data_IF_639810928896
#
_entry.id   IF_639810928896
#
_cell.length_a   1.000
_cell.length_b   1.000
_cell.length_c   1.000
_cell.angle_alpha   90.00
_cell.angle_beta   90.00
_cell.angle_gamma   90.00
#
_symmetry.space_group_name_H-M   'P 1'
#
loop_
_entity.id
_entity.type
_entity.pdbx_description
1 polymer ?
#
# COMPACT_ATOMS: atom_id res chain seq x y z
N UNK A 1 9.99 -8.09 -25.51
CA UNK A 1 9.17 -6.98 -25.16
C UNK A 1 8.36 -6.15 -24.11
N UNK A 2 8.33 -4.80 -23.87
CA UNK A 2 7.95 -4.49 -22.60
C UNK A 2 6.77 -4.62 -22.63
N UNK A 3 5.89 -4.86 -21.48
CA UNK A 3 4.79 -4.82 -21.07
C UNK A 3 4.35 -3.94 -20.56
N UNK A 4 3.16 -3.14 -20.64
CA UNK A 4 2.60 -2.07 -20.63
C UNK A 4 1.16 -2.30 -20.10
N UNK A 5 0.80 -2.04 -18.88
CA UNK A 5 -0.47 -1.97 -17.87
C UNK A 5 -1.23 -0.81 -17.94
N UNK A 6 -2.11 -0.67 -18.43
CA UNK A 6 -3.05 0.35 -18.48
C UNK A 6 -4.12 0.24 -17.47
N UNK A 7 -3.80 1.06 -16.24
CA UNK A 7 -4.75 0.78 -15.43
C UNK A 7 -5.92 2.08 -15.39
N UNK A 8 -7.61 1.85 -15.19
CA UNK A 8 -8.48 2.63 -15.09
C UNK A 8 -8.83 4.01 -13.59
N UNK A 9 -8.06 3.13 -12.92
CA UNK A 9 -7.84 4.14 -11.79
C UNK A 9 -6.19 3.69 -11.46
N UNK A 10 -5.84 4.84 -10.03
CA UNK A 10 -4.84 4.83 -9.91
C UNK A 10 -4.36 3.52 -8.58
N UNK A 11 -5.38 3.75 -7.84
CA UNK A 11 -5.73 2.74 -6.83
C UNK A 11 -7.18 2.61 -6.83
N UNK A 12 -7.73 1.30 -5.56
CA UNK A 12 -8.69 1.38 -5.47
C UNK A 12 -8.59 0.68 -3.72
N UNK A 13 -9.96 0.94 -3.29
CA UNK A 13 -10.24 0.78 -2.13
C UNK A 13 -11.32 0.10 -1.42
N UNK A 14 -11.34 -0.54 -0.64
CA UNK A 14 -12.12 -1.60 0.37
C UNK A 14 -13.40 -0.72 0.41
N UNK A 15 -13.19 0.56 1.06
CA UNK A 15 -14.66 1.60 1.19
C UNK A 15 -14.90 2.56 0.83
N UNK A 16 -15.83 2.31 0.36
CA UNK A 16 -16.49 3.41 -1.06
C UNK A 16 -16.21 4.97 -0.94
N UNK A 17 -16.55 5.21 0.50
CA UNK A 17 -16.02 6.51 1.06
C UNK A 17 -14.35 7.22 0.86
N UNK A 18 -13.81 6.33 0.85
CA UNK A 18 -12.03 6.31 0.58
C UNK A 18 -11.87 6.68 -0.28
N UNK A 19 -12.72 5.68 -1.57
CA UNK A 19 -12.38 5.66 -2.92
C UNK A 19 -12.62 6.95 -3.55
N UNK A 20 -13.91 7.40 -3.05
CA UNK A 20 -14.90 8.78 -3.69
C UNK A 20 -13.89 9.56 -3.06
N UNK A 21 -13.13 9.90 -2.13
CA UNK A 21 -12.52 10.93 -1.15
C UNK A 21 -11.30 11.05 -2.75
N UNK A 22 -10.47 9.81 -2.40
CA UNK A 22 -8.82 9.65 -3.23
C UNK A 22 -9.38 10.04 -4.55
N UNK A 23 -10.48 9.62 -5.17
CA UNK A 23 -10.68 9.93 -6.95
C UNK A 23 -10.34 11.64 -6.70
N UNK A 24 -11.55 11.80 -5.85
CA UNK A 24 -11.30 13.24 -5.53
C UNK A 24 -10.44 14.27 -6.24
N UNK A 25 -9.24 13.65 -4.89
CA UNK A 25 -7.70 13.96 -4.71
C UNK A 25 -7.27 14.39 -5.99
N UNK A 26 -7.28 13.03 -7.06
CA UNK A 26 -6.55 13.10 -7.86
C UNK A 26 -7.30 13.82 -8.70
N UNK A 27 -8.19 14.13 -9.10
CA UNK A 27 -9.20 14.89 -10.04
C UNK A 27 -9.19 16.43 -9.70
N UNK A 28 -8.61 16.65 -8.59
CA UNK A 28 -7.89 18.11 -8.01
C UNK A 28 -6.38 18.64 -8.72
N UNK A 29 -5.33 17.51 -8.39
CA UNK A 29 -4.57 17.30 -8.86
C UNK A 29 -4.14 17.12 -10.30
N UNK A 30 -4.97 16.61 -11.28
CA UNK A 30 -5.03 16.78 -12.28
C UNK A 30 -5.65 17.73 -13.72
N UNK A 31 -6.62 18.38 -12.40
CA UNK A 31 -6.97 20.19 -12.85
C UNK A 31 -5.70 21.31 -12.85
N UNK A 32 -4.68 20.71 -11.99
CA UNK A 32 -3.24 21.71 -12.00
C UNK A 32 -1.95 20.98 -11.80
N UNK A 33 -1.58 20.07 -12.79
CA UNK A 33 -0.88 19.05 -12.57
C UNK A 33 0.87 19.68 -12.46
N UNK A 34 1.72 18.99 -11.70
CA UNK A 34 2.68 19.34 -11.65
C UNK A 34 3.21 18.76 -13.11
N UNK A 35 4.65 19.35 -13.42
CA UNK A 35 5.23 19.24 -14.37
C UNK A 35 6.76 19.01 -14.47
N UNK A 36 7.27 17.60 -14.81
CA UNK A 36 8.59 17.58 -15.34
C UNK A 36 9.42 17.11 -16.20
N UNK A 37 10.43 18.15 -16.50
CA UNK A 37 11.00 18.40 -18.15
C UNK A 37 11.88 16.60 -18.22
N UNK A 38 11.75 15.80 -18.96
CA UNK A 38 12.01 14.79 -19.44
C UNK A 38 12.66 14.47 -20.49
N UNK A 39 13.70 14.52 -21.00
CA UNK A 39 14.08 14.42 -22.31
C UNK A 39 13.48 15.38 -23.30
N UNK A 40 13.52 16.49 -22.96
CA UNK A 40 13.01 18.03 -23.98
C UNK A 40 11.03 17.44 -23.68
N UNK A 41 10.38 16.69 -23.06
CA UNK A 41 9.35 16.74 -23.00
C UNK A 41 8.48 16.96 -21.18
N UNK A 42 7.20 17.80 -21.42
CA UNK A 42 6.74 17.83 -20.07
C UNK A 42 5.73 16.90 -19.90
N UNK A 43 6.51 15.82 -18.39
CA UNK A 43 5.65 15.21 -18.28
C UNK A 43 4.45 15.23 -17.19
N UNK A 44 3.65 15.39 -16.78
CA UNK A 44 2.40 15.48 -16.30
C UNK A 44 2.90 15.04 -14.35
N UNK A 45 2.74 15.10 -13.89
CA UNK A 45 3.16 14.17 -12.89
C UNK A 45 1.85 14.75 -11.30
N UNK A 46 1.64 13.47 -10.01
CA UNK A 46 1.41 14.30 -9.14
C UNK A 46 1.99 15.21 -8.21
N UNK A 47 1.51 15.39 -7.22
CA UNK A 47 2.26 16.12 -6.31
C UNK A 47 2.84 15.17 -5.12
N UNK A 48 4.17 15.69 -4.81
CA UNK A 48 4.86 14.88 -4.04
C UNK A 48 3.98 14.31 -2.40
N UNK A 49 3.01 15.23 -1.85
CA UNK A 49 1.80 14.18 -1.15
C UNK A 49 1.26 13.00 -1.76
N UNK A 50 0.49 13.23 -3.19
CA UNK A 50 -0.16 12.19 -3.70
C UNK A 50 0.54 10.66 -3.69
N UNK A 51 1.93 11.36 -4.46
CA UNK A 51 2.79 9.72 -4.91
C UNK A 51 2.90 9.26 -3.62
N UNK A 52 3.58 9.96 -2.83
CA UNK A 52 3.99 9.34 -1.16
C UNK A 52 2.62 8.34 -0.73
N UNK A 53 1.31 8.83 -1.29
CA UNK A 53 0.22 8.32 -0.69
C UNK A 53 0.13 7.36 -1.67
N UNK A 54 -0.17 6.89 -3.41
CA UNK A 54 -0.58 6.34 -4.06
C UNK A 54 1.08 5.03 -3.92
N UNK A 55 2.14 5.66 -4.08
CA UNK A 55 3.48 4.73 -3.50
C UNK A 55 2.73 3.58 -2.49
N UNK A 56 2.58 4.34 -0.75
CA UNK A 56 2.47 3.71 0.05
C UNK A 56 1.26 3.06 0.32
N UNK A 57 0.06 3.62 -0.60
CA UNK A 57 -1.31 2.33 -0.24
C UNK A 57 -1.24 1.52 -1.41
N UNK A 58 -0.38 1.84 -2.69
CA UNK A 58 -0.15 0.27 -3.40
C UNK A 58 0.82 -0.89 -2.65
N UNK A 59 1.73 -0.23 -2.10
CA UNK A 59 2.22 -1.34 -0.98
C UNK A 59 1.53 -1.92 0.03
N UNK A 60 1.13 -1.39 0.51
CA UNK A 60 -0.22 -1.99 1.32
C UNK A 60 -1.34 -2.46 1.10
N UNK A 61 -1.61 -2.28 0.18
CA UNK A 61 -2.49 -3.14 -0.90
C UNK A 61 -1.91 -4.69 -0.86
N UNK A 62 -0.45 -4.41 -1.32
CA UNK A 62 -0.02 -5.80 -1.69
C UNK A 62 0.30 -6.09 -0.30
N UNK A 63 0.73 -5.51 0.80
CA UNK A 63 1.04 -6.37 1.91
C UNK A 63 -0.67 -6.95 2.50
N UNK A 64 -2.03 -6.68 1.97
CA UNK A 64 -2.57 -7.06 2.81
C UNK A 64 -3.53 -8.10 1.85
N UNK A 65 -2.93 -8.11 0.69
CA UNK A 65 -3.50 -9.30 -0.32
C UNK A 65 -2.78 -10.46 -0.85
N UNK A 66 -1.70 -9.95 -1.63
CA UNK A 66 -0.49 -10.60 -2.34
C UNK A 66 0.80 -11.01 -1.90
N UNK A 67 1.36 -10.47 -0.75
CA UNK A 67 2.65 -10.28 -0.44
C UNK A 67 3.41 -9.06 -0.73
N UNK A 68 4.33 -8.20 -0.01
CA UNK A 68 4.66 -7.26 -0.44
C UNK A 68 6.17 -7.78 -0.30
N UNK A 69 7.17 -7.12 -1.46
CA UNK A 69 8.46 -7.45 -1.44
C UNK A 69 9.42 -6.39 -0.61
N UNK A 70 10.54 -6.58 -0.44
CA UNK A 70 11.67 -5.43 -0.16
C UNK A 70 11.43 -4.10 -1.15
N UNK A 71 11.34 -4.50 -2.35
CA UNK A 71 12.00 -3.34 -3.02
C UNK A 71 10.86 -2.43 -2.88
N UNK A 72 9.51 -2.43 -3.00
CA UNK A 72 8.40 -2.12 -2.80
C UNK A 72 8.58 -0.83 -1.99
N UNK A 73 9.08 -1.24 -0.95
CA UNK A 73 9.57 -0.73 0.39
C UNK A 73 10.54 0.34 0.87
N UNK A 74 11.88 -0.20 -0.11
CA UNK A 74 13.01 0.50 -0.57
C UNK A 74 12.60 1.86 -1.60
N UNK A 75 11.81 1.41 -2.59
CA UNK A 75 11.17 2.83 -3.32
C UNK A 75 10.13 3.48 -2.39
N UNK A 76 9.48 3.32 -2.10
CA UNK A 76 8.77 4.13 -0.36
C UNK A 76 10.14 5.17 0.45
N UNK A 77 10.84 4.41 0.59
CA UNK A 77 11.89 5.10 1.55
C UNK A 77 12.65 5.99 0.70
N UNK A 78 12.95 5.49 -0.18
CA UNK A 78 13.76 6.43 -1.28
C UNK A 78 13.02 7.60 -1.70
N UNK A 79 11.88 7.32 -2.20
CA UNK A 79 10.92 8.51 -2.34
C UNK A 79 10.84 9.75 -0.80
N UNK A 80 10.85 9.09 -0.05
CA UNK A 80 10.83 10.16 1.37
C UNK A 80 11.91 10.78 1.56
N UNK A 81 13.29 9.92 1.10
CA UNK A 81 14.57 10.98 1.72
C UNK A 81 14.66 11.39 0.42
N UNK A 82 14.15 11.14 -0.89
CA UNK A 82 14.61 12.52 -2.03
C UNK A 82 13.62 13.90 -1.33
N UNK A 83 12.42 14.04 -1.30
CA UNK A 83 11.54 14.91 -1.04
C UNK A 83 11.67 15.22 0.17
N UNK A 84 12.71 15.02 1.11
CA UNK A 84 12.58 15.49 2.59
C UNK A 84 12.94 16.87 2.23
N UNK A 85 11.67 17.75 3.26
CA UNK A 85 11.40 18.83 3.20
C UNK A 85 10.83 19.80 2.05
N UNK A 86 10.50 19.10 0.88
CA UNK A 86 9.81 19.79 -0.39
C UNK A 86 8.52 19.10 -0.68
N UNK A 87 7.53 18.38 0.57
CA UNK A 87 6.34 18.45 0.62
C UNK A 87 5.60 18.79 1.90
N UNK A 88 4.32 19.03 1.82
CA UNK A 88 3.89 19.47 3.11
C UNK A 88 3.01 18.56 4.12
N UNK A 89 4.02 18.35 5.19
CA UNK A 89 3.66 17.16 5.91
C UNK A 89 2.51 17.21 6.92
N UNK A 90 1.67 18.46 7.26
CA UNK A 90 0.70 18.51 8.11
C UNK A 90 -0.28 17.68 6.59
N UNK A 91 -0.40 18.47 5.34
CA UNK A 91 -1.22 17.62 4.56
C UNK A 91 -1.29 15.70 3.91
N UNK A 92 0.21 15.55 4.44
CA UNK A 92 -0.03 13.98 4.09
C UNK A 92 -0.15 13.46 5.23
N UNK A 93 -0.14 14.15 6.64
CA UNK A 93 -1.37 13.08 7.77
C UNK A 93 -2.44 13.69 7.67
N UNK A 94 -3.18 14.77 7.70
CA UNK A 94 -4.31 14.87 7.46
C UNK A 94 -4.54 13.84 6.38
N UNK A 95 -4.64 13.40 5.09
CA UNK A 95 -4.75 13.05 4.40
C UNK A 95 -4.75 11.28 4.75
N UNK A 96 -3.53 11.05 5.46
CA UNK A 96 -3.56 9.81 5.99
C UNK A 96 -4.65 9.08 6.83
N UNK A 97 -4.84 10.75 8.09
CA UNK A 97 -5.78 10.25 8.81
C UNK A 97 -7.06 9.99 8.28
N UNK A 98 -7.72 10.72 7.45
CA UNK A 98 -9.08 10.90 6.69
C UNK A 98 -9.27 9.80 5.57
N UNK A 99 -8.29 8.70 5.42
CA UNK A 99 -8.38 7.20 4.61
C UNK A 99 -8.17 6.12 5.60
N UNK A 100 -8.07 6.60 7.29
CA UNK A 100 -7.51 5.26 8.08
C UNK A 100 -6.58 5.24 8.00
N UNK A 101 -5.03 5.24 7.27
CA UNK A 101 -4.14 5.02 7.05
C UNK A 101 -2.75 5.70 7.77
N UNK A 102 -2.97 6.20 8.65
CA UNK A 102 -2.01 7.16 9.67
C UNK A 102 -0.94 5.77 10.25
N UNK A 103 -1.63 4.89 10.86
CA UNK A 103 -0.74 4.15 11.88
C UNK A 103 -0.53 3.14 11.02
N UNK A 104 -0.94 2.57 9.97
CA UNK A 104 -0.44 1.97 8.58
C UNK A 104 1.40 2.38 7.99
N UNK A 105 0.84 3.57 7.77
CA UNK A 105 2.07 4.57 7.30
C UNK A 105 3.12 4.73 8.36
N UNK A 106 2.81 4.57 9.38
CA UNK A 106 3.93 4.55 10.66
C UNK A 106 4.94 3.39 10.77
N UNK A 107 3.21 2.57 11.07
CA UNK A 107 4.08 0.91 10.93
C UNK A 107 5.30 0.94 9.79
N UNK A 108 4.88 1.06 8.72
CA UNK A 108 5.84 0.88 7.30
C UNK A 108 7.23 1.67 7.96
N UNK A 109 6.62 3.19 8.19
CA UNK A 109 8.11 3.94 8.49
C UNK A 109 8.88 3.37 9.45
N UNK A 110 8.20 3.01 10.85
CA UNK A 110 9.08 2.49 11.58
C UNK A 110 10.14 0.85 10.94
N UNK A 111 9.56 0.18 10.11
CA UNK A 111 10.13 -0.82 9.42
C UNK A 111 11.21 -0.22 8.55
N UNK A 112 11.00 1.08 7.97
CA UNK A 112 12.18 1.76 6.58
C UNK A 112 13.41 1.72 7.84
N UNK A 113 12.90 2.52 8.99
CA UNK A 113 13.87 3.36 10.12
C UNK A 113 14.81 2.35 10.48
N UNK A 114 14.11 1.34 11.17
CA UNK A 114 14.40 0.27 12.17
C UNK A 114 15.24 -1.07 11.31
N UNK A 115 15.08 -0.62 10.22
CA UNK A 115 15.05 -2.61 9.15
C UNK A 115 16.18 -2.14 7.56
N UNK A 116 15.44 -1.39 7.34
CA UNK A 116 16.07 -0.67 5.87
C UNK A 116 17.14 0.41 5.87
N UNK A 117 17.18 1.25 6.87
CA UNK A 117 18.07 1.87 6.87
C UNK A 117 17.98 3.53 6.95
N UNK A 118 16.35 4.02 6.21
CA UNK A 118 16.41 5.07 6.74
C UNK A 118 16.61 6.33 7.36
N UNK A 119 16.86 6.99 7.08
CA UNK A 119 17.51 8.15 7.70
C UNK A 119 16.48 8.53 8.64
N UNK A 120 16.65 8.87 10.36
CA UNK A 120 15.21 9.18 11.07
C UNK A 120 14.59 10.60 11.02
N UNK A 121 15.32 11.17 10.25
CA UNK A 121 15.17 12.56 9.52
C UNK A 121 14.47 12.80 8.41
N UNK A 122 14.01 11.71 7.88
CA UNK A 122 13.83 11.44 6.53
C UNK A 122 12.05 11.24 6.57
N UNK A 123 11.79 10.41 7.61
CA UNK A 123 10.57 9.99 8.11
C UNK A 123 9.78 11.26 8.59
N UNK A 124 8.51 11.48 8.30
CA UNK A 124 7.94 12.76 8.58
C UNK A 124 7.29 12.58 9.77
N UNK A 125 7.30 11.43 10.52
CA UNK A 125 6.29 11.69 11.91
C UNK A 125 7.20 10.69 13.17
N UNK A 126 6.83 11.27 14.28
CA UNK A 126 7.18 10.58 15.11
C UNK A 126 6.91 9.26 14.99
N UNK A 127 8.03 8.16 15.68
CA UNK A 127 7.51 6.97 16.40
C UNK A 127 7.60 6.18 17.37
N UNK A 128 6.90 5.50 17.57
CA UNK A 128 6.32 4.96 18.77
C UNK A 128 6.98 3.36 18.96
N UNK A 129 7.14 2.93 20.15
CA UNK A 129 7.47 1.53 20.56
C UNK A 129 6.34 0.63 19.62
N UNK A 130 5.69 0.85 20.09
CA UNK A 130 3.93 0.10 18.89
C UNK A 130 4.38 0.03 17.49
N UNK A 131 4.41 1.63 16.93
CA UNK A 131 4.94 1.54 15.62
C UNK A 131 6.35 0.39 14.40
N UNK A 132 7.56 0.25 15.75
CA UNK A 132 8.25 -0.72 15.55
C UNK A 132 8.19 -2.24 15.50
N UNK A 133 7.01 -2.10 16.65
CA UNK A 133 6.33 -3.70 16.81
C UNK A 133 6.04 -3.99 15.55
N UNK A 134 4.56 -3.14 15.44
CA UNK A 134 4.43 -3.17 13.53
C UNK A 134 5.32 -3.41 12.27
N UNK A 135 6.36 -2.65 12.89
CA UNK A 135 7.53 -2.61 11.84
C UNK A 135 7.70 -4.00 11.50
N UNK A 136 8.26 -4.68 12.76
CA UNK A 136 8.99 -6.27 12.79
C UNK A 136 8.14 -7.23 11.98
N UNK A 137 6.72 -6.95 12.81
CA UNK A 137 5.52 -7.64 11.89
C UNK A 137 5.44 -8.01 10.71
N UNK A 138 5.62 -6.59 10.08
CA UNK A 138 5.17 -6.45 8.68
C UNK A 138 7.17 -6.93 7.83
N UNK A 139 7.50 -6.84 8.77
CA UNK A 139 9.29 -7.61 8.31
C UNK A 139 9.33 -8.99 7.69
N UNK A 140 8.29 -9.55 8.71
CA UNK A 140 8.44 -11.04 9.25
C UNK A 140 7.52 -11.16 7.84
N UNK A 141 6.28 -11.34 7.48
CA UNK A 141 5.85 -11.07 6.37
C UNK A 141 6.45 -10.95 4.93
N UNK A 142 7.25 -9.78 5.37
CA UNK A 142 7.96 -9.52 3.91
C UNK A 142 8.75 -11.05 3.73
N UNK A 143 9.78 -10.69 4.24
CA UNK A 143 10.22 -12.12 4.40
C UNK A 143 10.11 -13.92 4.30
N UNK A 144 8.68 -14.19 5.05
CA UNK A 144 8.12 -15.54 4.55
C UNK A 144 7.68 -15.36 3.11
N UNK A 145 6.42 -14.36 2.64
CA UNK A 145 5.88 -14.52 1.70
C UNK A 145 6.69 -14.08 0.27
N UNK A 146 7.49 -13.77 0.31
CA UNK A 146 9.06 -13.08 -1.44
C UNK A 146 7.79 -12.16 -1.97
N UNK A 147 8.06 -12.00 -3.11
CA UNK A 147 7.18 -10.99 -4.02
C UNK A 147 6.27 -12.53 -4.56
N UNK A 148 5.02 -11.67 -4.41
CA UNK A 148 3.97 -12.37 -4.65
C UNK A 148 3.24 -13.58 -4.16
N UNK A 149 4.14 -14.28 -2.88
CA UNK A 149 3.28 -15.35 -2.19
C UNK A 149 3.58 -16.64 -3.00
N UNK A 150 4.56 -16.50 -4.03
CA UNK A 150 4.19 -18.05 -5.29
C UNK A 150 5.39 -18.76 -5.20
N UNK A 151 6.23 -18.31 -4.16
CA UNK A 151 7.01 -19.21 -3.67
C UNK A 151 6.47 -20.59 -2.56
N UNK A 152 6.10 -21.29 -3.49
CA UNK A 152 5.41 -22.92 -1.99
C UNK A 152 4.45 -22.84 -3.43
N UNK A 153 3.88 -22.20 -4.02
CA UNK A 153 2.10 -23.05 -4.93
C UNK A 153 2.56 -23.68 -6.12
N UNK A 154 3.37 -24.78 -5.85
CA UNK A 154 2.85 -25.73 -7.29
C UNK A 154 2.24 -26.81 -6.91
N UNK A 155 0.27 -26.02 -7.54
CA UNK A 155 -0.15 -27.10 -7.74
C UNK A 155 -1.72 -26.55 -8.02
N UNK A 156 -1.79 -26.84 -9.55
CA UNK A 156 -3.06 -26.06 -10.13
C UNK A 156 -4.41 -27.08 -10.40
N UNK A 157 -4.66 -28.10 -9.19
CA UNK A 157 -5.55 -28.24 -8.95
C UNK A 157 -6.91 -27.40 -8.09
N UNK A 158 -7.42 -26.82 -8.82
CA UNK A 158 -8.80 -25.94 -7.85
C UNK A 158 -9.55 -27.16 -7.55
N UNK A 159 -9.45 -27.05 -5.98
CA UNK A 159 -10.34 -27.78 -5.47
C UNK A 159 -11.38 -26.35 -4.20
N UNK A 160 -12.75 -26.73 -4.26
CA UNK A 160 -13.42 -25.88 -3.68
C UNK A 160 -13.00 -26.20 -2.34
N UNK A 161 -12.31 -26.72 -1.76
CA UNK A 161 -11.85 -26.87 -0.01
C UNK A 161 -10.60 -26.06 0.18
N UNK A 162 -9.54 -26.13 -1.23
CA UNK A 162 -8.42 -25.69 -1.32
C UNK A 162 -8.19 -24.10 -1.61
N UNK A 163 -10.31 -23.60 -2.09
CA UNK A 163 -10.40 -22.31 -2.29
C UNK A 163 -11.15 -21.50 -0.67
N UNK A 164 -11.71 -22.87 -0.01
CA UNK A 164 -12.12 -22.08 1.47
C UNK A 164 -10.67 -21.96 2.55
N UNK A 165 -9.87 -22.68 2.30
CA UNK A 165 -8.47 -22.51 3.10
C UNK A 165 -7.50 -21.40 2.42
N UNK A 166 -7.61 -21.41 0.89
CA UNK A 166 -6.80 -20.25 0.87
C UNK A 166 -7.68 -18.93 1.31
N UNK A 167 -9.30 -18.70 0.83
CA UNK A 167 -9.97 -17.52 1.37
C UNK A 167 -10.02 -17.42 3.13
N UNK A 168 -9.98 -18.49 3.74
CA UNK A 168 -9.69 -17.97 5.39
C UNK A 168 -8.19 -17.77 5.91
N UNK A 169 -7.21 -18.69 5.00
CA UNK A 169 -5.66 -17.67 5.57
C UNK A 169 -5.99 -16.41 5.04
N UNK A 170 -6.03 -15.92 4.10
CA UNK A 170 -6.57 -14.56 3.81
C UNK A 170 -7.18 -13.76 4.77
N UNK A 171 -8.06 -13.85 5.12
CA UNK A 171 -8.97 -13.17 5.90
C UNK A 171 -8.72 -13.21 7.53
N UNK A 172 -7.75 -14.54 7.85
CA UNK A 172 -7.14 -13.87 9.31
C UNK A 172 -5.95 -13.18 8.65
N UNK A 173 -4.76 -13.42 7.73
CA UNK A 173 -3.90 -12.30 7.78
C UNK A 173 -4.24 -10.73 7.34
N UNK A 174 -5.07 -10.50 6.77
CA UNK A 174 -6.30 -9.26 6.99
C UNK A 174 -6.31 -8.81 8.29
N UNK A 175 -7.34 -9.97 8.88
CA UNK A 175 -7.18 -9.57 10.09
C UNK A 175 -6.55 -9.13 11.05
N UNK A 176 -4.93 -9.48 11.11
CA UNK A 176 -3.90 -9.41 11.31
C UNK A 176 -3.64 -8.02 11.61
N UNK A 177 -3.87 -7.17 10.28
CA UNK A 177 -3.51 -5.91 10.22
C UNK A 177 -4.99 -4.92 10.50
N UNK A 178 -5.67 -5.40 10.81
CA UNK A 178 -7.21 -4.98 11.36
C UNK A 178 -6.74 -3.30 12.14
N UNK A 179 -6.07 -3.28 12.96
CA UNK A 179 -5.32 -1.62 13.55
C UNK A 179 -4.74 -1.09 13.07
N UNK A 180 -4.31 -1.55 12.06
CA UNK A 180 -3.75 -0.69 11.18
C UNK A 180 -4.16 0.52 10.09
N UNK A 181 -5.45 -0.02 9.13
CA UNK A 181 -6.76 -0.07 8.16
C UNK A 181 -7.70 -0.33 8.71
N UNK A 182 -8.71 0.16 9.93
CA UNK A 182 -9.97 -1.16 10.10
C UNK A 182 -10.93 -0.69 9.42
N UNK A 183 -10.99 0.21 8.69
CA UNK A 183 -12.18 0.50 7.76
C UNK A 183 -12.08 -0.34 6.32
N UNK A 184 -10.90 0.05 5.66
CA UNK A 184 -10.80 -0.66 4.40
C UNK A 184 -10.87 -2.29 4.58
N UNK A 185 -10.46 -2.75 5.66
CA UNK A 185 -10.02 -3.87 5.91
C UNK A 185 -11.18 -4.31 6.28
N UNK A 186 -12.26 -4.22 6.72
CA UNK A 186 -13.40 -4.39 6.76
C UNK A 186 -14.40 -4.97 5.76
N UNK A 187 -13.99 -3.63 5.04
CA UNK A 187 -15.00 -3.81 3.43
C UNK A 187 -14.17 -4.44 2.48
N UNK A 188 -12.91 -4.90 2.15
CA UNK A 188 -11.64 -5.61 1.46
C UNK A 188 -12.41 -7.19 1.72
N UNK A 189 -12.61 -7.59 3.02
CA UNK A 189 -12.80 -8.76 3.29
C UNK A 189 -14.49 -9.22 2.65
N UNK A 190 -15.23 -8.86 2.60
CA UNK A 190 -16.33 -9.55 2.14
C UNK A 190 -16.09 -9.32 0.26
N UNK A 191 -15.44 -8.14 0.03
CA UNK A 191 -15.22 -7.91 -1.09
C UNK A 191 -14.64 -9.23 -2.05
N UNK A 192 -13.00 -9.77 -0.88
CA UNK A 192 -12.54 -11.16 -1.44
C UNK A 192 -12.96 -12.36 -1.48
N UNK A 193 -13.95 -12.32 -0.50
CA UNK A 193 -14.90 -13.69 -0.22
C UNK A 193 -15.77 -13.80 -1.79
N UNK A 194 -15.97 -12.73 -1.87
CA UNK A 194 -17.10 -12.34 -3.17
C UNK A 194 -16.50 -13.33 -4.41
N UNK A 195 -15.23 -12.75 -4.57
CA UNK A 195 -14.15 -12.50 -6.06
C UNK A 195 -13.81 -14.54 -5.85
N UNK A 196 -13.55 -14.87 -4.85
CA UNK A 196 -13.36 -16.55 -4.61
C UNK A 196 -14.39 -17.36 -5.31
N UNK A 197 -15.58 -17.12 -4.62
CA UNK A 197 -16.70 -17.50 -5.18
C UNK A 197 -17.31 -17.43 -6.32
N UNK A 198 -17.03 -16.42 -7.48
CA UNK A 198 -17.41 -16.15 -8.36
C UNK A 198 -16.81 -17.19 -9.56
N UNK A 199 -15.56 -18.03 -8.97
CA UNK A 199 -14.84 -18.87 -10.37
C UNK A 199 -15.59 -19.88 -9.65
N UNK A 200 -16.66 -19.95 -9.27
CA UNK A 200 -17.59 -21.88 -9.34
C UNK A 200 -18.92 -21.38 -9.78
N UNK A 201 -19.17 -20.07 -9.59
CA UNK A 201 -20.57 -19.89 -10.37
C UNK A 201 -20.49 -19.43 -12.10
#
# INVERSE_FOLDING_TARGET
>A
KTRFELHHRIETFGFAGHQHRFDRWIADEAASPHTLPINDVDVHTLSAVMDILVVFKHLFNHLLVEGVGLRQICDLALMLDRNKGNYDIDLLAARLRQMGYYRGFRAVGALMVDSIGLPRDSFPFPLTKADSRWGRQIMREVMAGGTFGKYGRENKTASLRKSIETAWMAMRHCLGFLPLAPVDIMFLIPRRIGISFKKYL
#
